data_IF_486760681141
#
_entry.id   IF_486760681141
#
_cell.length_a   1.000
_cell.length_b   1.000
_cell.length_c   1.000
_cell.angle_alpha   90.00
_cell.angle_beta   90.00
_cell.angle_gamma   90.00
#
_symmetry.space_group_name_H-M   'P 1'
#
loop_
_entity.id
_entity.type
_entity.pdbx_description
1 polymer ?
#
# COMPACT_ATOMS: atom_id res chain seq x y z
N UNK A 1 -5.62 3.33 13.02
CA UNK A 1 -6.66 2.63 12.27
C UNK A 1 -6.81 1.54 13.74
N UNK A 2 -8.55 1.17 13.31
CA UNK A 2 -9.14 -0.33 14.50
C UNK A 2 -8.25 -1.73 13.64
N UNK A 3 -8.25 -3.12 14.27
CA UNK A 3 -7.55 -3.79 13.94
C UNK A 3 -8.25 -4.25 12.87
N UNK A 4 -9.57 -4.39 12.49
CA UNK A 4 -10.53 -4.79 11.71
C UNK A 4 -10.39 -4.48 10.46
N UNK A 5 -9.31 -2.58 10.10
CA UNK A 5 -9.11 -3.16 8.83
C UNK A 5 -8.22 -3.97 8.12
N UNK A 6 -7.64 -5.14 9.15
CA UNK A 6 -6.73 -6.79 8.49
C UNK A 6 -8.17 -7.63 7.82
N UNK A 7 -9.34 -6.89 8.07
CA UNK A 7 -10.57 -8.02 7.49
C UNK A 7 -10.67 -7.62 6.37
N UNK A 8 -10.28 -6.15 5.60
CA UNK A 8 -10.38 -5.94 4.34
C UNK A 8 -9.01 -6.78 3.75
N UNK A 9 -8.57 -7.36 4.09
CA UNK A 9 -7.31 -8.24 3.51
C UNK A 9 -7.11 -9.86 3.65
N UNK A 10 -6.52 -10.30 2.88
CA UNK A 10 -6.21 -11.52 2.77
C UNK A 10 -5.03 -12.20 3.38
N UNK A 11 -4.70 -13.02 3.92
CA UNK A 11 -3.47 -13.83 4.40
C UNK A 11 -2.84 -14.60 3.35
N UNK A 12 -1.75 -14.65 2.97
CA UNK A 12 -0.97 -15.36 1.76
C UNK A 12 0.54 -15.12 2.11
N UNK A 13 1.03 -16.25 1.47
CA UNK A 13 2.25 -16.87 1.69
C UNK A 13 3.26 -15.81 1.41
N UNK A 14 4.53 -15.55 2.51
CA UNK A 14 5.47 -14.26 2.18
C UNK A 14 5.91 -14.62 0.76
N UNK A 15 6.15 -15.01 -0.07
CA UNK A 15 6.29 -15.18 -1.82
C UNK A 15 5.22 -14.27 -2.32
N UNK A 16 4.29 -14.25 -2.22
CA UNK A 16 3.18 -13.63 -3.05
C UNK A 16 3.27 -12.15 -3.45
N UNK A 17 3.60 -12.46 -4.87
CA UNK A 17 4.03 -10.99 -5.57
C UNK A 17 2.96 -9.54 -4.98
N UNK A 18 3.33 -8.73 -4.48
CA UNK A 18 3.26 -7.55 -3.86
C UNK A 18 2.18 -7.56 -2.53
N UNK A 19 2.50 -8.79 -1.88
CA UNK A 19 1.97 -8.85 -0.82
C UNK A 19 2.76 -7.95 0.06
N UNK A 20 2.32 -7.39 1.01
CA UNK A 20 2.96 -6.76 2.13
C UNK A 20 3.21 -7.20 4.17
N UNK A 21 3.43 -7.36 4.49
CA UNK A 21 3.99 -7.84 5.49
C UNK A 21 3.32 -6.78 6.49
N UNK A 22 2.57 -7.62 7.73
CA UNK A 22 1.93 -6.83 8.68
C UNK A 22 2.83 -6.51 9.47
N UNK A 23 2.29 -5.31 10.46
CA UNK A 23 3.00 -5.19 11.63
C UNK A 23 2.69 -5.14 12.86
N UNK A 24 3.80 -5.38 13.85
CA UNK A 24 3.12 -5.46 15.45
C UNK A 24 2.54 -7.13 15.65
N UNK A 25 1.21 -7.16 16.35
CA UNK A 25 0.61 -8.21 16.21
C UNK A 25 0.32 -8.83 15.05
N UNK A 26 0.47 -8.14 13.44
CA UNK A 26 0.29 -9.08 12.72
C UNK A 26 1.87 -9.14 11.95
N UNK A 27 3.14 -9.02 12.56
CA UNK A 27 4.61 -9.02 11.77
C UNK A 27 4.12 -10.55 11.64
N UNK A 28 5.09 -11.18 10.73
CA UNK A 28 6.07 -11.90 10.14
C UNK A 28 4.82 -12.53 9.18
N UNK A 29 3.23 -12.28 9.42
CA UNK A 29 1.95 -12.41 8.30
C UNK A 29 2.21 -11.17 6.78
N UNK A 30 1.75 -11.72 5.99
CA UNK A 30 2.26 -11.01 4.91
C UNK A 30 0.15 -11.13 4.26
N UNK A 31 -0.19 -10.09 3.62
CA UNK A 31 -1.44 -9.69 3.19
C UNK A 31 -1.09 -9.18 1.67
N UNK A 32 -2.52 -9.41 0.90
CA UNK A 32 -3.45 -8.60 -0.25
C UNK A 32 -4.29 -8.38 -0.04
N UNK A 33 -4.81 -7.19 -0.64
CA UNK A 33 -6.17 -6.93 -0.73
C UNK A 33 -7.64 -7.88 -0.84
N UNK A 34 -8.30 -8.24 -0.09
CA UNK A 34 -9.53 -9.07 0.08
C UNK A 34 -10.29 -8.41 -1.33
N UNK A 35 -10.26 -9.01 -2.48
CA UNK A 35 -10.88 -8.42 -3.87
C UNK A 35 -12.28 -8.18 -3.84
N UNK A 36 -12.84 -9.64 -3.03
CA UNK A 36 -14.61 -10.00 -2.37
C UNK A 36 -14.84 -8.33 -1.60
N UNK A 37 -14.35 -7.74 -0.74
CA UNK A 37 -14.95 -7.06 -0.20
C UNK A 37 -13.95 -5.32 -0.13
N UNK A 38 -13.11 -5.37 -0.90
CA UNK A 38 -12.81 -4.42 -1.40
C UNK A 38 -13.05 -3.50 -2.94
N UNK A 39 -13.22 -2.17 -2.57
CA UNK A 39 -13.85 -1.70 -3.67
C UNK A 39 -12.74 -1.43 -4.90
N UNK A 40 -13.04 -1.62 -6.29
CA UNK A 40 -12.13 -1.67 -7.35
C UNK A 40 -11.25 -0.44 -6.86
N UNK A 41 -10.12 -0.14 -7.49
CA UNK A 41 -9.18 0.72 -7.59
C UNK A 41 -8.47 0.83 -6.26
N UNK A 42 -8.79 -0.14 -5.59
CA UNK A 42 -7.99 0.44 -3.84
C UNK A 42 -6.61 -0.52 -4.06
N UNK A 43 -6.01 0.13 -2.89
CA UNK A 43 -4.30 0.22 -3.27
C UNK A 43 -3.92 -0.52 -1.71
N UNK A 44 -3.26 -1.53 -1.32
CA UNK A 44 -2.76 -1.48 0.08
C UNK A 44 -1.12 -1.30 -0.96
N UNK A 45 -0.41 -0.40 0.25
CA UNK A 45 1.42 0.16 -0.03
C UNK A 45 1.89 -0.18 1.31
N UNK A 46 1.49 -0.48 2.10
CA UNK A 46 2.26 -0.76 3.55
C UNK A 46 1.07 -1.41 4.55
N UNK A 47 1.63 -2.25 5.67
CA UNK A 47 1.44 -2.09 6.70
C UNK A 47 0.06 -1.50 7.41
N UNK A 48 -0.67 -1.93 7.37
CA UNK A 48 -1.70 -1.78 8.48
C UNK A 48 -1.13 -1.01 9.96
N UNK A 49 -0.97 0.37 10.07
CA UNK A 49 -0.66 0.75 11.86
C UNK A 49 -1.80 0.70 12.80
N UNK A 50 -2.45 -0.24 13.27
CA UNK A 50 -3.44 -0.74 14.05
C UNK A 50 -2.64 -0.82 15.55
N UNK A 51 -3.15 -0.67 17.28
CA UNK A 51 -2.82 -1.23 17.55
C UNK A 51 -2.47 -2.38 18.14
N UNK A 52 -1.58 -2.64 19.42
CA UNK A 52 -1.70 -4.29 19.32
C UNK A 52 -2.36 -4.91 19.83
N UNK A 53 -3.65 -4.33 20.67
CA UNK A 53 -4.90 -4.33 21.19
C UNK A 53 -6.14 -3.94 20.54
N UNK A 54 -6.98 -4.65 19.96
CA UNK A 54 -8.27 -4.33 19.70
C UNK A 54 -9.48 -3.97 20.39
N UNK A 55 -9.37 -2.33 20.89
CA UNK A 55 -10.22 -1.57 22.19
C UNK A 55 -11.58 -1.60 21.27
N UNK A 56 -12.15 -2.04 20.49
CA UNK A 56 -13.66 -2.67 19.79
C UNK A 56 -13.94 -1.65 19.29
N UNK A 57 -12.86 -0.27 18.52
CA UNK A 57 -13.68 0.60 18.33
C UNK A 57 -14.69 0.45 16.98
N UNK A 58 -14.95 -0.45 16.09
CA UNK A 58 -15.44 -0.85 15.20
C UNK A 58 -17.10 -1.28 15.27
N UNK A 59 -17.09 -2.25 16.77
CA UNK A 59 -18.07 -2.62 17.50
C UNK A 59 -18.95 -1.91 18.11
N UNK A 60 -18.20 -1.02 18.55
CA UNK A 60 -18.76 0.64 19.39
C UNK A 60 -19.79 1.29 17.90
N UNK A 61 -19.06 1.59 17.73
CA UNK A 61 -19.62 2.11 16.57
C UNK A 61 -20.77 1.62 15.55
N UNK A 62 -20.78 0.36 15.23
CA UNK A 62 -21.74 -0.43 15.28
C UNK A 62 -23.12 -0.82 16.03
N UNK A 63 -22.76 -0.90 17.38
CA UNK A 63 -23.64 -0.78 18.68
C UNK A 63 -23.93 0.50 19.22
N UNK A 64 -23.60 1.75 18.41
CA UNK A 64 -24.15 2.78 18.63
C UNK A 64 -25.14 3.20 17.42
N UNK A 65 -25.02 2.71 16.13
CA UNK A 65 -25.80 2.62 15.10
C UNK A 65 -25.51 4.16 14.25
N UNK A 66 -25.70 4.35 13.25
CA UNK A 66 -25.76 5.18 12.01
C UNK A 66 -24.91 5.62 11.73
N UNK A 67 -23.43 4.60 12.14
CA UNK A 67 -22.19 4.84 11.19
C UNK A 67 -22.08 3.85 10.27
N UNK A 68 -22.01 4.59 9.25
CA UNK A 68 -21.92 3.54 7.67
C UNK A 68 -20.58 3.59 7.17
N UNK A 69 -19.39 4.43 7.46
CA UNK A 69 -18.17 4.40 7.27
C UNK A 69 -17.17 4.92 8.16
N UNK A 70 -16.01 4.35 8.32
CA UNK A 70 -14.63 4.83 8.86
C UNK A 70 -13.78 4.88 7.95
N UNK A 71 -12.80 6.38 8.11
CA UNK A 71 -12.11 6.68 7.04
C UNK A 71 -10.92 7.14 8.09
N UNK A 72 -9.69 6.42 7.83
CA UNK A 72 -8.16 6.73 8.85
C UNK A 72 -7.35 7.41 7.54
N UNK A 73 -6.38 8.23 8.35
CA UNK A 73 -4.73 8.60 7.59
C UNK A 73 -4.34 7.79 8.28
N UNK A 74 -2.94 8.14 8.96
CA UNK A 74 -1.96 7.31 9.76
C UNK A 74 -0.66 6.70 8.27
N UNK A 75 -1.22 5.77 7.65
CA UNK A 75 -0.58 4.72 6.91
C UNK A 75 -0.54 5.46 5.66
N UNK A 76 0.45 6.21 5.40
CA UNK A 76 0.47 7.27 3.93
C UNK A 76 0.24 6.37 2.28
N UNK A 77 0.48 5.17 2.33
CA UNK A 77 1.04 4.17 1.09
C UNK A 77 -0.92 3.49 0.76
N UNK A 78 -1.55 3.66 2.02
CA UNK A 78 -2.67 3.02 1.48
C UNK A 78 -3.64 3.76 0.90
N UNK A 79 -4.63 3.02 0.00
CA UNK A 79 -5.56 3.55 -0.62
C UNK A 79 -6.74 2.85 -1.13
N UNK A 80 -7.53 2.29 -0.11
CA UNK A 80 -8.77 1.13 0.30
C UNK A 80 -9.43 1.37 0.67
N UNK A 81 -10.92 0.90 0.10
CA UNK A 81 -11.92 1.60 0.86
C UNK A 81 -12.77 -0.33 0.57
N UNK A 82 -12.84 -0.80 2.10
CA UNK A 82 -13.55 -2.20 1.78
C UNK A 82 -14.88 -2.39 2.80
N UNK A 83 -15.82 -3.20 2.56
CA UNK A 83 -16.96 -3.19 3.66
C UNK A 83 -17.02 -4.75 4.21
N UNK A 84 -16.73 -4.32 5.51
CA UNK A 84 -16.94 -5.13 6.47
C UNK A 84 -17.12 -4.96 8.09
N UNK A 85 -17.71 -5.73 8.59
CA UNK A 85 -18.59 -5.81 9.69
C UNK A 85 -19.87 -4.51 9.70
N UNK A 86 -20.53 -4.73 8.46
CA UNK A 86 -21.39 -3.92 7.47
C UNK A 86 -21.02 -2.20 8.01
N UNK A 87 -19.77 -2.34 7.63
CA UNK A 87 -19.53 -0.60 8.17
C UNK A 87 -18.14 -0.58 6.59
N UNK A 88 -18.25 0.83 5.94
CA UNK A 88 -17.12 0.90 5.28
C UNK A 88 -15.62 0.87 5.84
N UNK A 89 -14.77 0.09 5.90
CA UNK A 89 -13.42 0.88 6.26
C UNK A 89 -12.64 1.76 5.30
N UNK A 90 -11.99 2.50 5.44
CA UNK A 90 -11.12 3.31 4.24
C UNK A 90 -10.00 3.81 4.57
N UNK A 91 -8.46 4.04 3.48
CA UNK A 91 -7.94 4.88 3.90
C UNK A 91 -8.05 6.34 3.01
N UNK A 92 -7.35 7.67 3.61
CA UNK A 92 -6.42 8.72 2.58
C UNK A 92 -5.11 8.69 2.63
N UNK A 93 -4.34 8.12 1.63
CA UNK A 93 -2.93 8.20 1.50
C UNK A 93 -2.51 9.79 1.93
N UNK A 94 -1.36 9.99 2.54
CA UNK A 94 -0.97 11.26 2.08
C UNK A 94 -0.97 11.96 0.63
N UNK A 95 -1.00 13.43 1.04
CA UNK A 95 -1.27 14.53 -0.22
C UNK A 95 0.13 15.26 -0.50
N UNK A 96 1.17 15.13 0.73
CA UNK A 96 1.55 15.92 1.22
C UNK A 96 3.36 15.33 0.13
N UNK A 97 4.14 16.04 -0.09
CA UNK A 97 5.76 15.58 -0.08
C UNK A 97 6.97 15.07 0.76
N UNK A 98 6.62 16.34 1.63
CA UNK A 98 7.56 16.27 2.48
C UNK A 98 7.20 15.34 3.68
N UNK A 99 6.52 14.10 3.50
CA UNK A 99 6.53 12.88 4.39
C UNK A 99 6.75 12.16 3.33
N UNK A 100 6.72 10.38 4.06
CA UNK A 100 7.25 9.22 3.18
C UNK A 100 5.73 9.54 2.55
N UNK A 101 5.67 8.36 1.79
CA UNK A 101 4.23 8.07 0.76
C UNK A 101 4.61 7.25 -0.81
N UNK A 102 3.37 7.15 -1.26
CA UNK A 102 3.26 6.04 -2.44
C UNK A 102 4.13 7.26 -3.44
N UNK A 103 4.36 6.57 -4.80
CA UNK A 103 4.81 7.04 -5.88
C UNK A 103 4.15 8.77 -5.69
N UNK A 104 4.21 9.89 -6.37
CA UNK A 104 4.42 11.41 -6.31
C UNK A 104 3.09 11.31 -7.22
N UNK A 105 3.17 10.57 -8.29
CA UNK A 105 1.87 10.28 -9.31
C UNK A 105 0.23 10.13 -8.52
N UNK A 106 0.72 9.48 -7.21
CA UNK A 106 -0.09 8.46 -6.66
C UNK A 106 -0.54 9.34 -5.38
N UNK A 107 -0.06 10.05 -4.70
CA UNK A 107 -0.49 11.14 -3.65
C UNK A 107 -1.75 11.85 -4.18
N UNK A 108 -2.61 12.12 -3.32
CA UNK A 108 -3.49 12.74 -2.81
C UNK A 108 -4.77 12.98 -2.06
N UNK A 109 -5.78 13.17 -2.41
CA UNK A 109 -6.88 13.34 -1.38
C UNK A 109 -8.06 12.27 -2.19
N UNK A 110 -8.75 11.80 -1.01
CA UNK A 110 -9.94 11.37 -0.78
C UNK A 110 -11.08 12.10 -1.05
N UNK A 111 -11.48 12.26 -2.16
CA UNK A 111 -12.78 12.74 -2.28
C UNK A 111 -14.14 12.18 -1.99
N UNK A 112 -15.17 13.10 -1.52
CA UNK A 112 -16.56 12.00 -0.66
C UNK A 112 -17.33 13.11 -1.06
N UNK A 113 -18.48 12.27 -2.11
CA UNK A 113 -19.79 12.81 -2.96
C UNK A 113 -20.88 12.29 -2.05
N UNK A 114 -21.18 13.11 -1.32
CA UNK A 114 -23.07 12.81 -0.39
C UNK A 114 -24.03 13.12 -1.21
N UNK A 115 -25.09 12.49 -1.23
CA UNK A 115 -26.50 13.16 -1.85
C UNK A 115 -27.42 13.57 -0.62
N UNK A 116 -27.99 14.63 -0.40
CA UNK A 116 -28.56 15.47 0.73
C UNK A 116 -29.97 14.67 1.33
N UNK A 117 -30.35 13.76 -0.06
CA UNK A 117 -31.46 12.79 -0.26
C UNK A 117 -31.16 11.55 0.62
N UNK A 118 -29.93 10.69 0.01
CA UNK A 118 -29.56 9.50 0.71
C UNK A 118 -28.03 9.78 1.28
N UNK A 119 -28.14 10.37 2.16
CA UNK A 119 -26.16 10.71 2.95
C UNK A 119 -25.70 9.07 3.41
N UNK A 120 -26.39 8.34 3.08
CA UNK A 120 -25.53 6.82 3.53
C UNK A 120 -25.00 6.12 1.69
N UNK A 121 -26.01 6.60 0.98
CA UNK A 121 -25.50 6.61 -0.30
C UNK A 121 -24.30 7.43 -0.79
N UNK A 122 -23.18 7.52 -0.43
CA UNK A 122 -22.07 8.13 -0.92
C UNK A 122 -21.02 7.61 -1.93
N UNK A 123 -20.28 8.48 -2.67
CA UNK A 123 -19.24 7.66 -3.66
C UNK A 123 -17.89 8.16 -3.16
N UNK A 124 -17.14 7.44 -3.14
CA UNK A 124 -16.02 7.89 -3.15
C UNK A 124 -14.83 7.60 -3.85
N UNK A 125 -13.30 8.55 -4.31
CA UNK A 125 -12.59 8.57 -5.12
C UNK A 125 -11.39 9.09 -4.53
N UNK A 126 -10.02 8.70 -5.20
CA UNK A 126 -9.00 9.12 -4.87
C UNK A 126 -8.84 10.57 -5.94
N UNK A 127 -8.13 11.52 -6.19
CA UNK A 127 -8.04 12.68 -6.67
C UNK A 127 -6.55 13.04 -6.59
N UNK A 128 -5.39 12.42 -7.33
CA UNK A 128 -4.20 11.88 -7.30
C UNK A 128 -3.56 13.43 -7.89
N UNK A 129 -2.73 13.52 -7.28
CA UNK A 129 -1.43 14.17 -8.02
C UNK A 129 -1.37 14.22 -9.88
N UNK A 130 -1.28 12.69 -9.90
CA UNK A 130 -0.93 12.12 -11.28
C UNK A 130 -2.50 12.70 -12.29
N UNK A 131 -3.46 12.73 -11.48
CA UNK A 131 -4.71 13.01 -12.48
C UNK A 131 -4.61 14.43 -12.84
N UNK A 132 -4.23 15.15 -11.80
CA UNK A 132 -4.61 16.50 -11.78
C UNK A 132 -3.43 17.40 -12.46
N UNK A 133 -2.44 17.09 -12.32
CA UNK A 133 -1.04 17.65 -13.36
C UNK A 133 -0.11 16.76 -14.24
N UNK A 134 -0.28 15.42 -13.95
CA UNK A 134 0.35 14.43 -15.34
C UNK A 134 1.37 14.52 -14.96
N UNK A 135 2.12 14.73 -13.71
CA UNK A 135 3.73 14.94 -13.58
C UNK A 135 4.19 14.95 -12.55
N UNK A 136 5.80 14.84 -11.94
CA UNK A 136 5.93 15.08 -10.69
C UNK A 136 5.88 16.43 -10.15
N UNK A 137 6.84 16.58 -8.88
CA UNK A 137 6.50 17.66 -8.14
C UNK A 137 8.08 18.48 -8.63
N UNK A 138 7.61 19.74 -8.55
CA UNK A 138 9.33 20.69 -8.57
C UNK A 138 10.73 19.83 -8.21
N UNK A 139 10.72 19.31 -7.71
CA UNK A 139 11.72 19.06 -7.07
C UNK A 139 11.85 17.14 -7.08
N UNK A 140 12.10 16.98 -8.45
CA UNK A 140 11.96 15.26 -8.88
C UNK A 140 12.79 14.57 -8.38
N UNK A 141 14.52 15.40 -7.98
CA UNK A 141 14.99 14.32 -7.81
C UNK A 141 15.13 13.73 -5.89
N UNK A 142 14.29 15.00 -4.96
CA UNK A 142 13.92 14.63 -3.90
C UNK A 142 12.92 13.24 -3.71
N UNK A 143 12.08 13.79 -4.60
CA UNK A 143 10.92 12.86 -5.44
C UNK A 143 11.23 11.54 -5.66
N UNK A 144 12.31 11.19 -6.53
CA UNK A 144 13.00 10.36 -7.11
C UNK A 144 13.54 9.63 -5.70
N UNK A 145 14.69 9.68 -4.62
CA UNK A 145 14.63 9.13 -3.78
C UNK A 145 13.80 8.34 -2.40
N UNK A 146 12.75 9.61 -2.04
CA UNK A 146 11.52 9.19 -1.65
C UNK A 146 10.61 8.32 -1.77
N UNK A 147 10.45 8.23 -3.06
CA UNK A 147 10.15 7.20 -3.94
C UNK A 147 10.03 5.53 -3.94
N UNK A 148 11.76 5.53 -3.87
CA UNK A 148 12.57 4.40 -4.12
C UNK A 148 13.48 3.80 -3.25
N UNK A 149 13.82 4.87 -1.98
CA UNK A 149 14.62 4.63 -1.06
C UNK A 149 13.38 4.08 0.20
N UNK A 150 13.84 3.00 0.65
CA UNK A 150 13.34 2.08 1.85
C UNK A 150 13.82 1.77 3.07
N UNK A 151 13.72 2.33 3.98
CA UNK A 151 14.31 2.54 4.86
C UNK A 151 14.73 1.72 6.48
N UNK A 152 13.33 0.86 6.12
CA UNK A 152 13.37 0.01 7.26
C UNK A 152 13.44 -1.91 6.40
N UNK A 153 13.63 -2.78 7.29
CA UNK A 153 13.69 -4.06 6.64
C UNK A 153 12.29 -4.82 6.27
N UNK A 154 10.62 -4.15 6.60
CA UNK A 154 9.93 -4.43 6.11
C UNK A 154 9.68 -3.98 4.91
N UNK A 155 9.98 -2.21 4.77
CA UNK A 155 9.40 -1.85 3.31
C UNK A 155 10.33 -2.61 2.68
N UNK A 156 11.88 -2.83 2.84
CA UNK A 156 12.98 -3.85 1.72
C UNK A 156 11.99 -4.70 1.17
N UNK A 157 11.72 -5.99 2.02
CA UNK A 157 10.88 -6.98 1.87
C UNK A 157 9.58 -6.52 1.21
N UNK A 158 9.01 -6.14 1.41
CA UNK A 158 7.61 -5.52 0.55
C UNK A 158 8.36 -4.82 -0.86
N UNK A 159 9.37 -4.12 -1.07
CA UNK A 159 9.57 -3.55 -2.59
C UNK A 159 10.29 -5.15 -3.11
N UNK A 160 11.28 -6.13 -2.52
CA UNK A 160 11.57 -7.39 -3.25
C UNK A 160 10.47 -8.20 -3.28
N UNK A 161 8.82 -8.31 -2.83
CA UNK A 161 8.16 -8.74 -3.41
C UNK A 161 7.47 -8.48 -4.53
N UNK A 162 7.73 -7.34 -5.09
CA UNK A 162 7.07 -6.61 -6.23
C UNK A 162 7.67 -7.03 -7.63
N UNK A 163 7.23 -7.70 -8.06
CA UNK A 163 7.48 -8.28 -9.92
C UNK A 163 8.33 -7.81 -10.13
N UNK A 164 7.98 -6.54 -10.85
CA UNK A 164 9.85 -5.28 -11.09
C UNK A 164 10.65 -5.16 -10.61
N UNK A 165 10.83 -5.59 -9.70
CA UNK A 165 11.83 -5.55 -8.88
C UNK A 165 12.99 -6.58 -8.68
N UNK A 166 11.96 -7.85 -8.93
CA UNK A 166 12.25 -9.49 -8.72
C UNK A 166 12.68 -9.48 -10.10
N UNK A 167 12.12 -9.33 -11.18
CA UNK A 167 12.46 -9.25 -12.29
C UNK A 167 13.85 -8.50 -13.01
N UNK A 168 13.82 -7.30 -11.98
CA UNK A 168 15.11 -6.17 -12.48
C UNK A 168 16.34 -7.32 -11.87
N UNK A 169 16.18 -7.35 -10.79
CA UNK A 169 17.28 -8.11 -9.93
C UNK A 169 17.48 -9.49 -10.50
N UNK A 170 16.83 -10.36 -11.24
CA UNK A 170 17.64 -11.65 -11.45
C UNK A 170 17.83 -11.32 -12.85
N UNK A 171 17.69 -9.98 -13.46
CA UNK A 171 17.72 -9.75 -14.97
C UNK A 171 19.82 -9.31 -14.90
N UNK A 172 19.55 -8.10 -13.86
CA UNK A 172 21.11 -8.29 -13.43
C UNK A 172 21.76 -9.34 -13.05
N UNK A 173 21.31 -10.18 -11.99
CA UNK A 173 22.66 -11.11 -11.51
C UNK A 173 22.75 -12.00 -12.90
N UNK A 174 21.80 -12.21 -13.59
CA UNK A 174 21.92 -12.90 -15.04
C UNK A 174 23.06 -12.31 -15.83
N UNK A 175 23.15 -11.26 -16.17
CA UNK A 175 24.36 -10.62 -16.70
C UNK A 175 25.61 -10.66 -16.15
N UNK A 176 25.75 -10.26 -14.59
CA UNK A 176 26.74 -10.69 -13.92
C UNK A 176 27.55 -11.77 -14.01
N UNK A 177 26.55 -12.92 -13.81
CA UNK A 177 26.96 -14.73 -14.18
C UNK A 177 27.71 -14.38 -15.12
N UNK A 178 26.67 -13.87 -16.27
CA UNK A 178 27.20 -14.49 -17.72
C UNK A 178 28.93 -14.06 -17.67
N UNK A 179 28.53 -12.66 -17.52
CA UNK A 179 30.73 -11.42 -17.54
C UNK A 179 31.31 -12.49 -16.84
N UNK A 180 30.82 -12.97 -15.64
CA UNK A 180 31.86 -14.03 -14.56
C UNK A 180 32.50 -14.91 -15.47
N UNK A 181 31.28 -15.72 -16.22
CA UNK A 181 31.44 -16.96 -16.99
C UNK A 181 32.83 -16.75 -17.52
N UNK A 182 32.18 -15.62 -18.43
CA UNK A 182 33.23 -15.05 -19.91
C UNK A 182 34.17 -14.76 -19.47
N UNK A 183 34.75 -14.24 -18.52
CA UNK A 183 35.66 -13.92 -17.66
C UNK A 183 36.76 -15.33 -17.88
N UNK A 184 36.37 -16.14 -16.55
CA UNK A 184 36.71 -16.83 -16.02
C UNK A 184 37.34 -17.68 -17.67
N UNK A 185 36.31 -17.93 -18.33
CA UNK A 185 36.71 -18.81 -19.37
C UNK A 185 38.03 -18.11 -20.55
N UNK A 186 38.28 -16.96 -20.27
CA UNK A 186 39.20 -16.24 -20.96
C UNK A 186 40.46 -16.65 -20.01
N UNK A 187 40.59 -16.74 -19.11
CA UNK A 187 42.12 -17.14 -18.15
C UNK A 187 42.04 -18.90 -18.15
N UNK A 188 41.05 -19.83 -18.81
CA UNK A 188 41.38 -21.09 -19.08
C UNK A 188 42.03 -21.57 -20.67
N UNK A 189 41.49 -20.11 -21.15
CA UNK A 189 42.38 -20.57 -22.99
C UNK A 189 43.57 -19.40 -22.99
N UNK A 190 44.53 -19.29 -22.05
CA UNK A 190 45.67 -18.55 -21.82
C UNK A 190 47.10 -20.00 -21.50
#
# INVERSE_FOLDING_TARGET
>A
PPQEFYDCLREVPAYTPNAVEGARTFAGHCYVLNRDVCRPGSRLGEAIGCADENVGEVQALRDAGGYFALFCGHDHKNAFVGHVHDIDLGYAPTCGFECYGPKSRLRGIRLFEFRENNPVSYVTRMLTWGDLIGRYSSNELRVFFEDHCVTDLIGIRNELRRPQVTATLLGIGSVMCAAAGHAIAKLFKR
#
